data_IF_109796731088
#
_entry.id   IF_109796731088
#
_cell.length_a   1.000
_cell.length_b   1.000
_cell.length_c   1.000
_cell.angle_alpha   90.00
_cell.angle_beta   90.00
_cell.angle_gamma   90.00
#
_symmetry.space_group_name_H-M   'P 1'
#
loop_
_entity.id
_entity.type
_entity.pdbx_description
1 polymer ?
#
# COMPACT_ATOMS: atom_id res chain seq x y z
N UNK A 1 -18.12 2.58 10.63
CA UNK A 1 -17.24 3.30 9.89
C UNK A 1 -15.56 3.00 9.11
N UNK A 2 -15.30 3.78 8.32
CA UNK A 2 -14.02 3.44 7.22
C UNK A 2 -13.43 4.23 7.53
N UNK A 3 -12.28 4.13 7.40
CA UNK A 3 -10.76 5.82 7.46
C UNK A 3 -10.63 5.53 5.87
N UNK A 4 -10.95 6.92 5.70
CA UNK A 4 -10.18 7.15 4.49
C UNK A 4 -9.26 8.36 4.32
N UNK A 5 -7.87 8.40 3.94
CA UNK A 5 -7.43 9.75 3.24
C UNK A 5 -6.53 9.41 2.17
N UNK A 6 -6.80 10.93 1.28
CA UNK A 6 -6.54 11.15 0.31
C UNK A 6 -5.00 11.64 0.50
N UNK A 7 -3.92 11.46 -0.45
CA UNK A 7 -2.81 11.59 -1.31
C UNK A 7 -2.67 12.48 -1.71
N UNK A 8 -2.52 14.21 -2.04
CA UNK A 8 -1.74 14.66 -2.84
C UNK A 8 -0.28 13.89 -3.86
N UNK A 9 -0.48 13.43 -4.86
CA UNK A 9 0.65 12.49 -5.42
C UNK A 9 2.01 14.10 -6.08
N UNK A 10 0.94 15.12 -6.15
CA UNK A 10 1.70 16.63 -6.79
C UNK A 10 2.70 16.99 -5.54
N UNK A 11 1.93 17.02 -4.69
CA UNK A 11 2.90 17.38 -3.28
C UNK A 11 3.56 16.43 -2.42
N UNK A 12 3.66 15.02 -2.45
CA UNK A 12 4.32 14.51 -1.99
C UNK A 12 4.61 12.46 -3.12
N UNK A 13 5.67 12.60 -2.26
CA UNK A 13 6.57 10.88 -2.83
C UNK A 13 5.99 9.87 -2.07
N UNK A 14 5.44 9.09 -2.43
CA UNK A 14 5.68 7.68 -1.83
C UNK A 14 7.18 6.92 -1.79
N UNK A 15 7.51 6.19 -0.78
CA UNK A 15 8.57 5.12 -0.71
C UNK A 15 8.17 3.79 -0.31
N UNK A 16 8.83 3.19 -0.30
CA UNK A 16 8.25 1.71 -0.46
C UNK A 16 9.51 1.42 0.93
N UNK A 17 9.52 0.50 2.00
CA UNK A 17 10.35 0.74 3.35
C UNK A 17 10.55 -1.22 3.52
N UNK A 18 11.34 -1.72 2.72
CA UNK A 18 11.04 -2.98 3.30
C UNK A 18 11.67 -3.25 4.89
N UNK A 19 10.77 -4.43 5.47
CA UNK A 19 10.57 -4.90 6.73
C UNK A 19 12.02 -5.91 7.12
N UNK A 20 12.36 -5.63 8.39
CA UNK A 20 13.30 -6.52 8.89
C UNK A 20 13.51 -8.32 8.68
N UNK A 21 11.37 -8.81 8.13
CA UNK A 21 11.77 -10.01 7.30
C UNK A 21 10.91 -10.10 6.24
N UNK A 22 10.28 -8.88 5.98
CA UNK A 22 9.39 -8.61 4.40
C UNK A 22 10.18 -7.49 3.69
N UNK A 23 10.26 -7.62 2.52
CA UNK A 23 10.27 -9.46 1.95
C UNK A 23 11.50 -10.08 2.45
N UNK A 24 11.63 -11.53 2.55
CA UNK A 24 12.83 -12.11 3.15
C UNK A 24 13.74 -11.93 1.87
N UNK A 25 14.16 -11.77 0.44
CA UNK A 25 15.28 -12.14 -0.42
C UNK A 25 15.04 -10.62 -0.57
N UNK A 26 15.53 -9.45 -0.03
CA UNK A 26 16.27 -8.00 -0.56
C UNK A 26 17.28 -7.93 -0.31
N UNK A 27 18.28 -7.19 -1.43
CA UNK A 27 19.88 -6.74 -1.11
C UNK A 27 19.95 -5.46 -0.30
N UNK A 28 19.23 -5.01 -0.23
CA UNK A 28 19.63 -3.44 -0.11
C UNK A 28 18.27 -2.84 0.60
N UNK A 29 18.32 -3.25 2.20
CA UNK A 29 16.95 -3.68 2.94
C UNK A 29 16.28 -2.46 3.67
N UNK A 30 18.13 -1.75 4.17
CA UNK A 30 17.89 -0.39 4.97
C UNK A 30 17.45 -0.36 6.49
N UNK A 31 16.80 0.47 7.23
CA UNK A 31 16.78 0.24 8.53
C UNK A 31 15.15 -0.01 9.08
N UNK A 32 14.37 -0.42 8.32
CA UNK A 32 12.93 -1.23 8.16
C UNK A 32 12.34 -0.35 9.35
N UNK A 33 12.50 1.45 8.89
CA UNK A 33 11.65 1.96 9.60
C UNK A 33 11.69 3.36 9.07
N UNK A 34 11.25 4.32 9.08
CA UNK A 34 11.31 5.91 8.59
C UNK A 34 12.65 6.18 9.28
N UNK A 35 13.24 6.61 8.33
CA UNK A 35 14.67 6.51 8.32
C UNK A 35 14.85 8.22 9.48
N UNK A 36 15.80 8.38 10.54
CA UNK A 36 15.53 9.46 11.06
C UNK A 36 15.66 11.04 10.36
N UNK A 37 16.89 10.85 9.51
CA UNK A 37 16.98 12.01 8.44
C UNK A 37 15.64 12.17 7.55
N UNK A 38 14.81 11.62 7.54
CA UNK A 38 13.80 11.52 6.53
C UNK A 38 12.40 12.52 7.54
N UNK A 39 12.35 11.80 8.96
CA UNK A 39 10.91 12.57 9.56
C UNK A 39 10.95 13.71 9.46
N UNK A 40 11.57 14.62 9.20
CA UNK A 40 11.21 16.03 8.78
C UNK A 40 10.33 16.22 7.47
N UNK A 41 10.21 15.49 6.94
CA UNK A 41 9.22 15.69 5.88
C UNK A 41 8.22 14.73 5.65
N UNK A 42 8.31 13.19 6.46
CA UNK A 42 7.06 11.90 6.80
C UNK A 42 5.85 12.86 7.19
N UNK A 43 5.18 12.36 6.25
CA UNK A 43 3.47 13.52 6.70
C UNK A 43 2.33 11.90 6.64
N UNK A 44 2.69 10.27 6.72
CA UNK A 44 2.29 9.26 6.58
C UNK A 44 2.78 7.93 6.38
N UNK A 45 2.47 7.18 7.29
CA UNK A 45 3.39 5.47 6.84
C UNK A 45 1.81 4.56 6.64
N UNK A 46 1.70 3.86 5.93
CA UNK A 46 0.57 2.61 5.79
C UNK A 46 1.08 1.35 5.67
N UNK A 47 0.90 0.22 5.88
CA UNK A 47 0.86 -0.95 5.98
C UNK A 47 1.09 -1.58 4.35
N UNK A 48 2.34 -2.40 3.66
CA UNK A 48 2.62 -2.50 2.63
C UNK A 48 2.08 -3.59 1.83
N UNK A 49 0.86 -4.45 2.62
CA UNK A 49 -0.20 -5.46 2.16
C UNK A 49 0.71 -6.97 2.37
N UNK A 50 0.03 -7.94 1.38
CA UNK A 50 0.45 -9.33 1.69
C UNK A 50 2.18 -9.41 1.64
N UNK A 51 2.48 -10.54 2.39
CA UNK A 51 3.86 -11.15 2.23
C UNK A 51 3.77 -11.72 1.07
N UNK A 52 4.70 -11.86 0.32
CA UNK A 52 5.48 -12.38 -1.26
C UNK A 52 5.13 -13.90 -1.32
N UNK A 53 5.25 -14.50 -0.24
CA UNK A 53 5.59 -15.69 0.16
C UNK A 53 3.85 -16.63 -0.21
N UNK A 54 3.27 -15.22 0.70
CA UNK A 54 1.41 -15.94 0.62
C UNK A 54 0.31 -15.72 -0.45
N UNK A 55 0.75 -14.27 -1.35
CA UNK A 55 0.58 -13.83 -2.37
C UNK A 55 1.17 -14.63 -3.22
N UNK A 56 1.88 -15.10 -3.91
CA UNK A 56 2.55 -15.34 -5.19
C UNK A 56 2.89 -14.37 -5.74
N UNK A 57 2.95 -13.29 -5.52
CA UNK A 57 3.07 -11.67 -6.09
C UNK A 57 4.31 -11.57 -6.36
N UNK A 58 4.40 -10.83 -8.11
CA UNK A 58 5.59 -10.48 -7.81
C UNK A 58 5.85 -9.13 -7.20
N UNK A 59 7.39 -8.72 -7.14
CA UNK A 59 8.39 -7.21 -6.46
C UNK A 59 9.54 -6.94 -7.50
N UNK A 60 9.26 -5.78 -7.87
CA UNK A 60 10.37 -4.93 -8.15
C UNK A 60 11.09 -3.64 -7.04
N UNK A 61 12.24 -3.73 -6.83
CA UNK A 61 12.83 -2.43 -5.52
C UNK A 61 14.14 -2.34 -6.66
N UNK A 62 13.87 -1.14 -6.61
CA UNK A 62 15.07 0.22 -7.39
C UNK A 62 15.79 -0.26 -8.38
N UNK A 63 14.53 -0.88 -9.32
CA UNK A 63 14.65 -1.36 -11.01
C UNK A 63 15.22 -3.12 -10.90
N UNK A 64 15.46 -3.39 -9.48
CA UNK A 64 15.76 -4.96 -9.83
C UNK A 64 14.53 -6.06 -9.30
N UNK A 65 14.33 -7.17 -9.69
CA UNK A 65 13.80 -8.18 -10.13
C UNK A 65 13.50 -8.75 -8.65
N UNK A 66 12.57 -8.90 -7.30
CA UNK A 66 13.22 -9.23 -6.36
C UNK A 66 12.08 -10.72 -6.69
N UNK A 67 11.16 -10.62 -6.90
CA UNK A 67 10.14 -11.92 -7.10
C UNK A 67 9.38 -11.87 -8.76
N UNK A 68 9.70 -12.64 -9.55
CA UNK A 68 8.78 -12.38 -10.50
C UNK A 68 6.81 -11.73 -10.85
N UNK A 69 7.54 -10.91 -11.47
CA UNK A 69 5.68 -10.33 -11.70
C UNK A 69 4.55 -11.49 -12.67
N UNK A 70 3.79 -11.23 -11.98
CA UNK A 70 2.12 -12.10 -12.50
C UNK A 70 1.23 -11.66 -13.09
N UNK A 71 1.18 -11.87 -14.46
CA UNK A 71 -0.31 -11.36 -15.10
C UNK A 71 -1.49 -11.26 -14.43
N UNK A 72 -2.29 -10.24 -14.73
CA UNK A 72 -3.62 -10.00 -14.08
C UNK A 72 -4.08 -9.87 -12.62
N UNK A 73 -2.47 -9.57 -11.83
CA UNK A 73 -2.26 -8.99 -10.64
C UNK A 73 -2.32 -7.21 -10.22
N UNK A 74 -2.95 -6.75 -9.53
CA UNK A 74 -2.67 -5.51 -9.75
C UNK A 74 -1.33 -5.02 -8.99
N UNK A 75 -1.15 -3.92 -9.62
CA UNK A 75 0.09 -3.38 -9.12
C UNK A 75 0.10 -2.21 -8.93
N UNK A 76 0.78 -2.04 -7.77
CA UNK A 76 1.16 -0.10 -7.47
C UNK A 76 2.86 -0.61 -7.97
N UNK A 77 2.62 1.00 -8.90
CA UNK A 77 3.74 0.55 -10.02
C UNK A 77 4.94 2.40 -9.25
N UNK A 78 5.83 2.35 -9.52
CA UNK A 78 7.01 4.04 -9.79
C UNK A 78 7.38 3.49 -10.57
N UNK A 79 7.21 4.39 -11.49
CA UNK A 79 8.50 4.79 -12.45
C UNK A 79 9.30 5.51 -12.41
N UNK A 80 10.68 5.33 -13.11
CA UNK A 80 11.63 6.05 -12.79
C UNK A 80 11.17 7.84 -13.20
N UNK A 81 10.74 7.90 -13.34
CA UNK A 81 10.58 9.55 -13.61
C UNK A 81 9.46 10.02 -12.57
N UNK A 82 9.13 8.93 -11.38
CA UNK A 82 8.88 9.20 -10.04
C UNK A 82 6.98 9.30 -10.10
N UNK A 83 6.43 8.74 -11.39
CA UNK A 83 5.00 8.57 -11.73
C UNK A 83 4.46 7.73 -10.97
N UNK A 84 3.60 7.49 -10.00
CA UNK A 84 2.84 6.36 -9.31
C UNK A 84 1.33 6.22 -10.52
N UNK A 85 1.62 4.67 -10.40
CA UNK A 85 -0.08 4.39 -10.73
C UNK A 85 -0.16 2.85 -9.99
N UNK A 86 -1.71 2.55 -10.32
CA UNK A 86 -2.36 1.30 -10.24
C UNK A 86 -2.72 0.64 -11.31
N UNK A 87 -1.54 -0.45 -11.88
CA UNK A 87 -2.06 -1.17 -12.79
C UNK A 87 -2.46 -2.68 -12.53
N UNK A 88 -3.32 -3.15 -13.78
CA UNK A 88 -4.12 -4.52 -13.50
C UNK A 88 -2.53 -5.21 -14.93
N UNK A 89 -1.25 -5.88 -13.77
CA UNK A 89 -0.60 -6.21 -14.41
C UNK A 89 -0.34 -6.96 -15.89
N UNK A 90 0.25 -7.14 -17.23
CA UNK A 90 0.14 -7.85 -18.08
C UNK A 90 1.11 -8.10 -19.07
N UNK A 91 2.68 -7.46 -18.48
CA UNK A 91 3.84 -7.48 -19.04
C UNK A 91 4.87 -8.50 -18.45
N UNK A 92 4.13 -9.45 -18.54
CA UNK A 92 4.82 -10.83 -18.35
C UNK A 92 6.02 -11.09 -16.91
N UNK A 93 6.79 -11.59 -16.50
CA UNK A 93 7.35 -11.91 -15.44
C UNK A 93 8.37 -11.37 -15.10
N UNK A 94 9.05 -10.04 -16.31
CA UNK A 94 10.13 -8.77 -15.94
C UNK A 94 9.72 -7.81 -16.26
N UNK A 95 10.02 -6.66 -15.33
CA UNK A 95 9.62 -5.44 -15.99
C UNK A 95 10.12 -4.63 -16.84
N UNK A 96 9.55 -3.97 -17.62
CA UNK A 96 10.31 -3.44 -18.52
C UNK A 96 11.30 -1.77 -17.80
N UNK A 97 12.35 -1.36 -18.44
CA UNK A 97 13.45 -0.25 -17.62
C UNK A 97 12.85 0.68 -17.19
N UNK A 98 11.60 0.84 -17.46
CA UNK A 98 10.78 1.75 -16.77
C UNK A 98 10.66 2.23 -15.61
N UNK A 99 10.41 0.60 -15.09
CA UNK A 99 10.06 0.69 -13.83
C UNK A 99 10.94 1.06 -12.63
N UNK A 100 10.83 1.53 -11.40
CA UNK A 100 11.53 1.81 -10.63
C UNK A 100 11.55 1.18 -9.18
N UNK A 101 9.73 0.66 -9.39
CA UNK A 101 9.02 0.04 -8.54
C UNK A 101 7.93 -0.52 -8.60
N UNK A 102 8.01 -2.20 -8.17
CA UNK A 102 6.43 -2.45 -8.61
C UNK A 102 6.33 -3.43 -6.93
N UNK A 103 5.05 -3.42 -6.55
CA UNK A 103 4.63 -4.65 -5.63
C UNK A 103 3.42 -4.59 -5.88
N UNK A 104 2.96 -5.78 -6.59
CA UNK A 104 1.64 -7.07 -6.56
C UNK A 104 0.80 -7.25 -5.01
N UNK A 105 0.00 -7.11 -5.14
CA UNK A 105 -1.15 -8.11 -4.06
C UNK A 105 -2.47 -9.06 -4.90
N UNK A 106 -2.92 -8.62 -4.79
CA UNK A 106 -3.95 -9.73 -5.46
C UNK A 106 -4.93 -9.17 -6.55
N UNK A 107 -5.69 -9.68 -7.43
CA UNK A 107 -5.93 -9.02 -8.68
C UNK A 107 -7.00 -7.52 -7.88
N UNK A 108 -7.19 -7.07 -8.98
CA UNK A 108 -7.46 -5.81 -8.96
C UNK A 108 -9.12 -5.56 -8.33
N UNK A 109 -9.35 -4.77 -7.61
CA UNK A 109 -10.95 -4.78 -6.30
C UNK A 109 -11.79 -3.38 -7.61
N UNK A 110 -10.62 -2.49 -7.88
CA UNK A 110 -11.43 -2.09 -8.79
C UNK A 110 -10.72 -1.49 -10.08
N UNK A 111 -11.31 -1.38 -11.13
CA UNK A 111 -10.45 -1.47 -12.59
C UNK A 111 -11.66 -0.40 -13.50
N UNK A 112 -10.87 0.53 -14.42
CA UNK A 112 -11.28 1.41 -15.15
C UNK A 112 -12.70 1.82 -14.54
N UNK A 113 -12.87 2.40 -13.10
CA UNK A 113 -13.59 2.80 -12.38
C UNK A 113 -14.85 2.14 -11.57
N UNK A 114 -15.10 0.76 -12.18
CA UNK A 114 -15.85 -0.27 -12.15
C UNK A 114 -15.29 -1.23 -10.88
N UNK A 115 -16.06 -1.68 -9.73
CA UNK A 115 -15.89 -2.89 -9.90
C UNK A 115 -15.32 -3.83 -10.31
N UNK A 116 -14.79 -5.20 -10.12
CA UNK A 116 -14.17 -5.99 -10.23
C UNK A 116 -15.33 -7.25 -9.91
N UNK A 117 -16.17 -7.78 -11.30
CA UNK A 117 -17.39 -8.99 -11.49
C UNK A 117 -16.56 -10.11 -10.51
N UNK A 118 -15.97 -10.33 -10.28
CA UNK A 118 -15.28 -11.40 -9.84
C UNK A 118 -15.29 -11.39 -8.34
N UNK A 119 -15.47 -10.25 -7.43
CA UNK A 119 -15.41 -10.02 -6.07
C UNK A 119 -16.09 -11.46 -5.37
N UNK A 120 -15.55 -12.23 -4.76
CA UNK A 120 -16.40 -13.10 -3.61
C UNK A 120 -16.00 -12.78 -2.38
N UNK A 121 -16.14 -13.53 -1.89
CA UNK A 121 -16.21 -13.90 -0.24
C UNK A 121 -15.26 -14.85 -0.12
N UNK A 122 -14.24 -15.43 -0.83
CA UNK A 122 -13.72 -16.60 -0.90
C UNK A 122 -12.19 -16.64 -0.54
N UNK A 123 -10.92 -17.73 -0.30
CA UNK A 123 -9.85 -17.44 0.13
C UNK A 123 -8.46 -16.83 -0.65
N UNK A 124 -9.07 -16.97 -2.36
CA UNK A 124 -8.79 -16.09 -3.34
C UNK A 124 -8.20 -13.94 -2.42
N UNK A 125 -8.70 -13.91 -2.18
CA UNK A 125 -8.97 -12.31 -1.49
C UNK A 125 -8.63 -12.08 -0.03
N UNK A 126 -7.56 -13.39 0.44
CA UNK A 126 -7.17 -13.96 1.55
C UNK A 126 -7.39 -14.63 2.39
N UNK A 127 -6.69 -15.55 2.71
CA UNK A 127 -7.26 -16.21 3.89
C UNK A 127 -7.29 -15.44 5.27
N UNK A 128 -8.28 -16.46 6.25
CA UNK A 128 -8.74 -15.84 6.69
C UNK A 128 -8.82 -16.66 8.50
N UNK A 129 -9.02 -16.24 9.36
CA UNK A 129 -8.83 -17.42 10.79
C UNK A 129 -10.45 -17.70 10.42
N UNK A 130 -10.72 -18.87 10.71
CA UNK A 130 -11.94 -19.71 10.86
C UNK A 130 -13.08 -19.48 9.40
N UNK A 131 -12.27 -19.03 8.51
CA UNK A 131 -12.36 -18.49 6.92
C UNK A 131 -13.69 -17.29 7.37
N UNK A 132 -13.74 -16.67 8.33
CA UNK A 132 -14.31 -15.28 8.68
C UNK A 132 -14.47 -14.06 7.41
N UNK A 133 -15.41 -13.96 6.93
CA UNK A 133 -15.98 -13.35 5.93
C UNK A 133 -15.76 -12.26 5.58
N UNK A 134 -16.00 -11.34 7.31
CA UNK A 134 -15.72 -10.16 7.80
C UNK A 134 -14.69 -9.92 8.70
N UNK A 135 -13.54 -9.13 8.28
CA UNK A 135 -12.78 -8.37 8.89
C UNK A 135 -11.90 -7.53 8.66
N UNK A 136 -10.91 -6.67 9.36
CA UNK A 136 -9.98 -5.74 9.08
C UNK A 136 -9.59 -6.27 7.26
N UNK A 137 -9.94 -4.87 7.18
CA UNK A 137 -9.38 -4.85 4.96
C UNK A 137 -8.39 -3.28 5.26
N UNK A 138 -7.78 -3.47 4.40
CA UNK A 138 -7.18 -1.77 3.84
C UNK A 138 -6.78 -2.42 1.97
N UNK A 139 -6.90 -0.89 1.64
CA UNK A 139 -6.41 -1.20 0.39
C UNK A 139 -6.53 0.68 -0.21
N UNK A 140 -5.22 0.45 -1.78
CA UNK A 140 -4.98 1.55 -1.83
C UNK A 140 -5.44 1.64 -3.23
N UNK A 141 -6.11 3.02 -3.69
CA UNK A 141 -6.84 3.17 -4.59
C UNK A 141 -6.14 4.43 -5.39
N UNK A 142 -6.24 4.60 -6.66
CA UNK A 142 -5.52 6.06 -7.34
C UNK A 142 -6.44 6.53 -8.18
N UNK A 143 -6.85 8.12 -8.05
CA UNK A 143 -7.77 8.83 -8.95
C UNK A 143 -7.47 8.89 -10.59
N UNK A 144 -8.96 9.85 -11.15
CA UNK A 144 -8.27 10.12 -12.44
C UNK A 144 -7.03 11.06 -12.04
N UNK A 145 -6.68 11.96 -11.22
CA UNK A 145 -5.69 12.94 -11.39
C UNK A 145 -4.30 12.42 -10.84
N UNK A 146 -4.27 10.96 -10.28
CA UNK A 146 -3.09 10.05 -10.16
C UNK A 146 -3.29 10.34 -8.91
N UNK A 147 -3.63 10.77 -7.83
CA UNK A 147 -3.87 10.65 -6.58
C UNK A 147 -4.46 9.75 -5.71
N UNK A 148 -3.23 9.32 -4.98
CA UNK A 148 -3.72 8.32 -4.08
C UNK A 148 -4.81 8.17 -2.90
N UNK A 149 -5.30 6.96 -2.63
CA UNK A 149 -6.64 6.84 -1.74
C UNK A 149 -6.05 5.71 -1.27
N UNK A 150 -5.85 6.08 0.29
CA UNK A 150 -5.55 4.51 1.29
C UNK A 150 -7.30 4.68 2.07
N UNK A 151 -8.10 3.47 2.23
CA UNK A 151 -9.15 3.24 3.19
C UNK A 151 -8.71 1.89 3.89
N UNK A 152 -9.31 2.00 5.05
CA UNK A 152 -9.40 0.79 5.81
C UNK A 152 -10.49 0.60 6.87
N UNK A 153 -11.10 -0.26 7.26
CA UNK A 153 -12.05 -0.41 7.98
C UNK A 153 -12.37 -1.82 8.33
N UNK A 154 -12.59 -2.07 9.73
CA UNK A 154 -12.86 -3.30 10.25
C UNK A 154 -14.29 -3.73 9.80
N UNK A 155 -14.63 -5.05 10.31
CA UNK A 155 -15.90 -6.09 9.79
C UNK A 155 -16.15 -5.87 8.11
N UNK A 156 -15.19 -5.73 7.20
CA UNK A 156 -15.67 -5.95 5.62
C UNK A 156 -14.80 -7.46 5.57
N UNK A 157 -15.78 -7.37 4.38
CA UNK A 157 -15.65 -8.19 2.58
C UNK A 157 -15.11 -7.56 1.69
N UNK A 158 -14.61 -7.83 0.92
CA UNK A 158 -13.98 -7.64 -0.26
C UNK A 158 -14.19 -6.40 -1.02
N UNK A 159 -15.44 -6.87 -1.36
CA UNK A 159 -16.55 -6.22 -2.17
C UNK A 159 -16.55 -4.84 -1.34
N UNK A 160 -17.18 -4.76 -0.14
CA UNK A 160 -17.13 -3.83 0.30
C UNK A 160 -15.94 -2.46 0.49
N UNK A 161 -15.17 -3.15 0.83
CA UNK A 161 -13.90 -2.40 0.45
C UNK A 161 -13.70 -1.36 -0.54
N UNK A 162 -13.83 -2.44 -1.48
CA UNK A 162 -13.58 -2.07 -2.96
C UNK A 162 -14.87 -0.51 -3.57
N UNK A 163 -16.31 -1.04 -2.59
CA UNK A 163 -17.22 0.25 -2.77
C UNK A 163 -16.32 1.41 -2.07
N UNK A 164 -15.98 1.31 -1.00
CA UNK A 164 -15.36 2.47 -0.33
C UNK A 164 -14.18 2.90 -0.88
N UNK A 165 -13.46 2.04 -1.93
CA UNK A 165 -12.25 3.02 -2.42
C UNK A 165 -13.23 3.73 -3.62
N UNK A 166 -14.19 3.06 -4.33
CA UNK A 166 -14.78 3.70 -5.82
C UNK A 166 -15.34 4.90 -5.36
N UNK A 167 -16.10 4.77 -4.22
CA UNK A 167 -16.76 6.03 -3.55
C UNK A 167 -16.30 7.01 -3.24
N UNK A 168 -15.05 6.53 -3.30
CA UNK A 168 -13.65 7.61 -2.31
C UNK A 168 -13.27 8.43 -3.66
N UNK A 169 -13.85 7.84 -4.87
CA UNK A 169 -12.87 8.65 -6.70
C UNK A 169 -12.05 7.42 -6.84
N UNK A 170 -11.57 6.34 -6.24
CA UNK A 170 -10.80 5.47 -7.25
C UNK A 170 -11.39 5.05 -8.23
N UNK A 171 -9.82 4.96 -9.29
CA UNK A 171 -10.43 4.41 -11.06
C UNK A 171 -10.10 3.25 -10.77
N UNK A 172 -8.81 2.36 -10.14
CA UNK A 172 -8.17 1.97 -10.58
C UNK A 172 -7.73 1.94 -8.89
N UNK A 173 -7.80 0.21 -8.07
CA UNK A 173 -7.88 -0.37 -6.56
C UNK A 173 -7.22 -1.36 -6.32
N UNK A 174 -6.51 -2.06 -5.33
CA UNK A 174 -5.68 -2.56 -4.78
C UNK A 174 -5.98 -3.29 -3.47
N UNK A 175 -6.24 -4.25 -3.23
CA UNK A 175 -6.49 -4.63 -1.52
C UNK A 175 -4.96 -4.53 -1.04
N UNK A 176 -4.66 -4.57 0.19
CA UNK A 176 -3.31 -4.74 1.04
C UNK A 176 -3.56 -5.44 1.90
N UNK A 177 -3.23 -4.78 3.55
CA UNK A 177 -3.52 -6.29 4.33
C UNK A 177 -5.34 -6.76 4.67
N UNK A 178 -5.08 -7.99 5.21
CA UNK A 178 -6.76 -7.88 5.70
C UNK A 178 -7.04 -8.30 6.80
N UNK A 179 -5.80 -7.62 7.91
CA UNK A 179 -5.84 -8.66 9.22
C UNK A 179 -6.03 -7.25 10.45
N UNK A 180 -5.96 -7.02 11.22
CA UNK A 180 -5.68 -6.25 12.46
C UNK A 180 -4.43 -6.05 12.89
N UNK A 181 -3.91 -6.91 12.98
CA UNK A 181 -2.00 -6.74 13.63
C UNK A 181 -1.39 -5.90 12.31
N UNK A 182 -2.05 -6.28 11.04
CA UNK A 182 -0.93 -5.31 10.14
C UNK A 182 -1.78 -4.10 9.24
N UNK A 183 -2.98 -4.01 9.38
CA UNK A 183 -3.72 -3.25 9.32
C UNK A 183 -3.51 -1.53 9.75
N UNK A 184 -2.74 -0.43 8.83
CA UNK A 184 -2.56 0.40 9.39
C UNK A 184 -2.01 1.69 8.97
N UNK A 185 -2.57 3.19 9.41
CA UNK A 185 -2.34 4.17 8.80
C UNK A 185 -1.73 5.61 9.40
N UNK A 186 -0.85 5.91 9.38
CA UNK A 186 -0.37 6.72 10.58
C UNK A 186 0.05 7.84 9.74
N UNK A 187 -0.30 9.16 9.99
CA UNK A 187 -0.40 10.61 10.23
C UNK A 187 0.43 11.85 11.43
N UNK A 188 1.33 12.01 10.49
CA UNK A 188 2.38 12.87 10.96
C UNK A 188 1.41 14.33 11.42
N UNK A 189 1.26 15.37 12.22
CA UNK A 189 0.68 16.26 11.88
C UNK A 189 1.95 17.58 11.69
N UNK A 190 3.11 17.75 12.55
CA UNK A 190 4.32 18.00 12.84
C UNK A 190 5.39 17.19 12.27
N UNK A 191 6.36 18.53 12.04
CA UNK A 191 7.87 18.20 11.50
C UNK A 191 8.74 16.89 12.31
N UNK A 192 9.37 15.97 11.60
CA UNK A 192 10.10 15.45 12.63
C UNK A 192 9.25 14.08 13.36
N UNK A 193 7.73 13.87 12.61
CA UNK A 193 7.33 12.62 12.88
C UNK A 193 6.66 13.01 13.94
N UNK A 194 6.12 14.32 14.59
CA UNK A 194 5.51 14.55 15.55
C UNK A 194 4.03 14.32 15.05
N UNK A 195 3.31 14.04 16.79
CA UNK A 195 1.58 14.12 16.55
C UNK A 195 1.52 13.04 16.11
N UNK A 196 1.73 11.67 15.95
CA UNK A 196 1.04 10.43 14.81
C UNK A 196 0.10 10.39 15.23
N UNK A 197 -0.94 9.69 14.77
CA UNK A 197 -2.39 9.38 15.10
C UNK A 197 -3.10 9.08 13.70
N UNK A 198 -3.31 7.18 14.64
CA UNK A 198 -3.80 6.42 13.87
C UNK A 198 -5.47 6.84 12.68
N UNK A 199 -4.96 6.32 11.44
CA UNK A 199 -6.30 7.25 11.01
C UNK A 199 -7.87 6.33 11.96
N UNK A 200 -7.66 5.61 12.10
CA UNK A 200 -9.76 5.09 12.94
C UNK A 200 -8.83 5.00 14.51
N UNK A 201 -9.17 5.24 15.44
CA UNK A 201 -8.60 5.13 17.13
C UNK A 201 -8.82 3.59 17.45
N UNK A 202 -9.28 2.26 16.11
CA UNK A 202 -9.83 1.26 16.82
C UNK A 202 -8.55 0.28 16.14
N UNK A 203 -7.22 0.72 15.09
CA UNK A 203 -6.61 0.63 14.71
C UNK A 203 -5.38 -0.38 16.04
N UNK A 204 -4.69 -1.47 15.73
CA UNK A 204 -4.87 -2.45 16.56
C UNK A 204 -2.80 -2.21 17.37
N UNK A 205 -2.10 -1.59 15.97
CA UNK A 205 -0.98 -1.36 16.71
C UNK A 205 -0.69 0.16 16.76
N UNK A 206 0.39 0.30 17.42
CA UNK A 206 0.71 1.76 17.91
C UNK A 206 0.84 3.26 16.58
N UNK A 207 0.38 4.38 17.28
CA UNK A 207 0.96 5.14 16.01
C UNK A 207 2.40 5.71 15.92
N UNK A 208 2.89 4.88 16.82
CA UNK A 208 4.72 5.08 16.56
C UNK A 208 4.87 4.26 15.82
N UNK A 209 4.54 2.87 14.97
CA UNK A 209 4.66 1.86 14.32
C UNK A 209 5.90 1.54 13.93
N UNK A 210 5.67 2.57 12.71
CA UNK A 210 6.96 2.96 12.11
C UNK A 210 8.17 3.94 12.10
N UNK A 211 8.22 4.25 13.46
CA UNK A 211 9.39 5.06 13.87
C UNK A 211 10.74 4.08 14.70
N UNK A 212 10.09 2.53 14.81
CA UNK A 212 11.35 1.86 15.06
C UNK A 212 11.54 0.84 13.93
N UNK A 213 11.89 -0.04 13.86
CA UNK A 213 12.65 -1.15 13.13
C UNK A 213 10.84 -1.94 12.76
N UNK A 214 10.45 -2.26 11.80
CA UNK A 214 9.22 -3.08 11.79
C UNK A 214 9.48 -4.13 11.09
N UNK A 215 9.53 -5.87 11.24
CA UNK A 215 9.11 -7.06 10.85
C UNK A 215 8.60 -7.00 9.54
N UNK A 216 7.36 -6.54 9.16
CA UNK A 216 6.53 -5.97 7.91
C UNK A 216 6.81 -4.68 7.44
N UNK A 217 6.94 -4.99 6.06
CA UNK A 217 6.88 -3.70 4.68
C UNK A 217 5.83 -2.79 5.11
N UNK A 218 6.31 -1.71 4.73
CA UNK A 218 4.98 -0.65 4.69
C UNK A 218 5.54 0.55 3.53
N UNK A 219 4.82 1.37 3.39
CA UNK A 219 4.95 2.84 2.43
C UNK A 219 4.60 4.01 3.87
N UNK A 220 6.14 4.59 3.08
CA UNK A 220 6.29 5.94 3.66
C UNK A 220 6.12 7.06 2.68
N UNK A 221 4.88 8.10 2.98
CA UNK A 221 4.74 9.31 2.18
C UNK A 221 5.02 10.59 2.89
N UNK A 222 6.31 10.95 1.79
CA UNK A 222 7.18 11.95 2.17
C UNK A 222 6.60 13.98 1.47
N UNK A 223 6.51 14.26 2.33
CA UNK A 223 6.77 16.46 1.44
C UNK A 223 7.17 16.15 0.73
N UNK A 224 7.25 16.33 -0.80
CA UNK A 224 8.07 17.32 -1.71
C UNK A 224 8.83 17.86 -0.97
N UNK A 225 9.80 18.64 -1.53
CA UNK A 225 10.56 19.98 -0.85
C UNK A 225 9.82 21.04 -2.24
N UNK A 226 9.38 22.23 -1.27
CA UNK A 226 8.99 23.53 -2.10
C UNK A 226 9.90 23.59 -3.16
N UNK A 227 9.30 24.05 -4.63
CA UNK A 227 10.21 24.69 -5.35
C UNK A 227 10.37 25.93 -5.08
N UNK A 228 11.85 25.87 -4.38
CA UNK A 228 11.92 27.47 -4.12
C UNK A 228 11.70 28.17 -5.56
N UNK A 229 11.14 29.17 -4.93
CA UNK A 229 10.95 30.34 -5.77
C UNK A 229 11.66 31.29 -6.12
#
# INVERSE_FOLDING_TARGET
VAGVAWIDSKRTRLAYVPGLAEPPEISHRGPAEVPPNLRKSVVATFNGGFPLETSNAGLVYRGETVAEMVNGIATLVEYRDGRIDIVNWKHGPTPGPHIWFAKQNLPPIVYEGKLNPNLSDGPEWGATVNNAVRVWRSGLGIDRRGNLIYAAANYQTVGSLAEILQRAGAVRALELDINEDWTSFISYRHPGAGDPSNLLPEMFRPDTRYLTPDERDFFAVYKKPGKTE
#
